data_IF_874452654487
#
_entry.id   IF_874452654487
#
_cell.length_a   1.000
_cell.length_b   1.000
_cell.length_c   1.000
_cell.angle_alpha   90.00
_cell.angle_beta   90.00
_cell.angle_gamma   90.00
#
_symmetry.space_group_name_H-M   'P 1'
#
loop_
_entity.id
_entity.type
_entity.pdbx_description
1 polymer ?
#
# COMPACT_ATOMS: atom_id res chain seq x y z
N UNK A 1 -0.22 23.82 -1.18
CA UNK A 1 -0.51 24.01 -1.95
C UNK A 1 -0.28 23.71 -2.05
N UNK A 2 -0.05 23.39 -2.04
CA UNK A 2 0.30 22.92 -2.89
C UNK A 2 0.34 22.62 -3.17
N UNK A 3 0.42 22.19 -2.49
CA UNK A 3 1.03 22.36 -3.39
C UNK A 3 0.95 22.51 -3.65
N UNK A 4 0.93 21.69 -3.16
CA UNK A 4 1.17 21.51 -4.03
C UNK A 4 0.88 21.12 -4.01
N UNK A 5 1.01 21.19 -3.97
CA UNK A 5 1.27 20.94 -4.79
C UNK A 5 1.18 21.25 -5.16
N UNK A 6 1.06 20.31 -5.39
CA UNK A 6 1.74 20.11 -6.06
C UNK A 6 1.35 20.56 -6.65
N UNK A 7 1.42 20.19 -6.49
CA UNK A 7 1.47 20.54 -7.88
C UNK A 7 1.38 20.79 -8.42
N UNK A 8 1.68 20.47 -8.76
CA UNK A 8 2.05 20.46 -9.89
C UNK A 8 2.17 20.29 -10.66
N UNK A 9 1.70 20.73 -10.90
CA UNK A 9 1.65 20.71 -12.16
C UNK A 9 2.74 20.31 -12.94
N UNK A 10 3.92 20.03 -13.78
CA UNK A 10 4.41 19.16 -13.97
C UNK A 10 4.06 18.37 -13.82
N UNK A 11 3.37 18.23 -12.88
CA UNK A 11 2.67 17.17 -12.23
C UNK A 11 2.89 15.93 -12.79
N UNK A 12 2.50 16.04 -14.17
CA UNK A 12 1.79 14.36 -15.33
C UNK A 12 3.63 13.25 -14.79
N UNK A 13 4.77 13.99 -15.17
CA UNK A 13 5.66 13.17 -15.08
C UNK A 13 5.66 12.91 -13.34
N UNK A 14 5.23 13.39 -12.17
CA UNK A 14 5.60 12.76 -11.37
C UNK A 14 4.36 11.62 -10.63
N UNK A 15 3.72 11.99 -11.56
CA UNK A 15 2.10 10.94 -11.36
C UNK A 15 2.96 9.39 -11.75
N UNK A 16 3.90 9.16 -11.84
CA UNK A 16 4.47 7.95 -12.01
C UNK A 16 5.64 7.63 -11.32
N UNK A 17 6.21 8.27 -10.73
CA UNK A 17 7.79 7.95 -9.57
C UNK A 17 7.08 7.33 -8.81
N UNK A 18 8.16 6.18 -8.62
CA UNK A 18 7.87 5.79 -6.91
C UNK A 18 7.78 6.92 -5.86
N UNK A 19 7.02 6.18 -4.68
CA UNK A 19 7.25 7.48 -3.26
C UNK A 19 7.59 6.56 -2.35
N UNK A 20 7.63 6.84 -1.35
CA UNK A 20 7.96 6.43 0.34
C UNK A 20 7.02 6.65 0.84
N UNK A 21 6.52 5.70 1.53
CA UNK A 21 5.41 6.14 3.05
C UNK A 21 5.53 5.79 4.41
N UNK A 22 5.76 6.03 5.49
CA UNK A 22 5.64 5.13 6.81
C UNK A 22 4.19 4.19 6.63
N UNK A 23 4.27 3.46 7.16
CA UNK A 23 3.41 2.69 7.96
C UNK A 23 2.83 3.12 9.27
N UNK A 24 2.01 3.42 9.36
CA UNK A 24 1.29 3.96 10.78
C UNK A 24 -0.14 2.84 11.06
N UNK A 25 0.78 2.39 12.63
CA UNK A 25 0.27 1.45 13.06
C UNK A 25 0.39 -0.26 12.70
N UNK A 26 -1.00 -1.09 12.88
CA UNK A 26 -0.63 -2.32 13.02
C UNK A 26 -1.46 -2.99 11.98
N UNK A 27 -2.07 -2.71 11.56
CA UNK A 27 -3.25 -3.25 10.37
C UNK A 27 -2.68 -4.53 9.59
N UNK A 28 -1.49 -4.34 9.41
CA UNK A 28 -0.45 -4.77 8.24
C UNK A 28 1.09 -5.31 9.00
N UNK A 29 0.70 -5.95 10.05
CA UNK A 29 1.30 -6.90 10.68
C UNK A 29 1.02 -8.25 10.64
N UNK A 30 2.25 -8.69 10.63
CA UNK A 30 3.68 -8.62 10.78
C UNK A 30 4.41 -8.34 9.78
N UNK A 31 3.85 -8.48 8.57
CA UNK A 31 4.89 -7.94 7.61
C UNK A 31 5.63 -6.55 6.89
N UNK A 32 3.95 -6.17 7.57
CA UNK A 32 4.77 -4.04 7.74
C UNK A 32 4.24 -3.64 9.15
N UNK A 33 5.25 -3.95 10.06
CA UNK A 33 5.57 -3.57 11.11
C UNK A 33 4.75 -1.91 11.47
N UNK A 34 4.44 -1.46 12.63
CA UNK A 34 4.13 -0.49 12.58
C UNK A 34 5.35 0.69 12.17
N UNK A 35 5.30 1.84 11.22
CA UNK A 35 6.94 2.59 11.20
C UNK A 35 7.93 2.21 10.08
N UNK A 36 7.35 1.07 9.74
CA UNK A 36 8.14 0.58 8.47
C UNK A 36 7.74 1.39 7.08
N UNK A 37 8.86 1.59 6.23
CA UNK A 37 8.76 2.22 5.60
C UNK A 37 8.49 1.38 4.06
N UNK A 38 7.52 1.49 3.29
CA UNK A 38 6.94 0.97 2.13
C UNK A 38 7.31 2.52 1.06
N UNK A 39 7.81 1.22 -0.32
CA UNK A 39 8.14 2.46 -1.64
C UNK A 39 6.47 2.13 -2.43
N UNK A 40 5.74 2.89 -3.07
CA UNK A 40 5.11 2.52 -3.64
C UNK A 40 4.99 3.03 -4.82
N UNK A 41 4.45 2.09 -6.14
CA UNK A 41 4.84 2.16 -7.52
C UNK A 41 3.33 3.04 -7.93
N UNK A 42 3.31 4.29 -8.42
CA UNK A 42 2.05 4.41 -9.02
C UNK A 42 1.24 3.84 -10.06
N UNK A 43 0.04 2.88 -9.79
CA UNK A 43 -0.30 2.28 -10.82
C UNK A 43 -1.93 2.01 -10.59
N UNK A 44 -2.24 1.93 -11.77
CA UNK A 44 -4.30 1.97 -11.89
C UNK A 44 -4.59 0.24 -12.01
N UNK A 45 -3.65 -0.55 -12.05
CA UNK A 45 -3.92 -1.93 -11.63
C UNK A 45 -3.47 -2.66 -10.59
N UNK A 46 -3.80 -3.57 -9.92
CA UNK A 46 -3.29 -4.70 -9.49
C UNK A 46 -4.25 -5.92 -9.74
N UNK A 47 -3.75 -7.51 -9.29
CA UNK A 47 -3.81 -8.56 -9.33
C UNK A 47 -3.84 -9.44 -7.46
N UNK A 48 -4.26 -10.41 -7.45
CA UNK A 48 -4.75 -11.08 -6.17
C UNK A 48 -3.59 -11.27 -5.39
N UNK A 49 -3.42 -11.00 -4.43
CA UNK A 49 -2.28 -11.60 -3.19
C UNK A 49 -1.65 -10.22 -3.20
N UNK A 50 -1.46 -8.78 -4.01
CA UNK A 50 -0.84 -7.72 -4.40
C UNK A 50 -1.10 -7.07 -3.12
N UNK A 51 -0.21 -6.08 -2.20
CA UNK A 51 -0.16 -5.15 -1.12
C UNK A 51 -0.31 -3.76 -1.74
N UNK A 52 -1.28 -3.03 -1.47
CA UNK A 52 -1.84 -1.80 -2.83
C UNK A 52 -2.26 -0.75 -1.76
N UNK A 53 -2.19 0.25 -2.36
CA UNK A 53 -2.70 1.21 -1.56
C UNK A 53 -3.69 1.79 -2.84
N UNK A 54 -4.97 2.11 -1.90
CA UNK A 54 -6.26 2.02 -2.86
C UNK A 54 -6.99 3.16 -2.00
N UNK A 55 -7.82 3.90 -3.10
CA UNK A 55 -8.82 4.75 -2.84
C UNK A 55 -10.59 4.28 -2.50
N UNK A 56 -11.33 4.30 -1.80
CA UNK A 56 -12.07 3.35 -1.33
C UNK A 56 -13.11 4.84 -0.97
N UNK A 57 -14.12 4.73 -1.42
CA UNK A 57 -15.42 5.79 -1.15
C UNK A 57 -14.98 7.03 -0.48
N UNK A 58 -13.71 7.44 -1.33
CA UNK A 58 -13.26 8.45 -1.00
C UNK A 58 -11.75 8.84 0.55
N UNK A 59 -11.58 7.37 0.61
CA UNK A 59 -10.50 6.97 1.88
C UNK A 59 -9.76 5.94 1.15
N UNK A 60 -8.46 6.75 1.62
CA UNK A 60 -7.48 6.07 1.30
C UNK A 60 -7.04 4.44 2.03
N UNK A 61 -6.77 3.44 1.68
CA UNK A 61 -6.05 1.86 2.53
C UNK A 61 -5.03 1.28 2.02
N UNK A 62 -4.39 1.22 2.85
CA UNK A 62 -3.04 0.59 2.83
C UNK A 62 -3.65 -1.03 3.32
N UNK A 63 -4.09 -1.61 2.30
CA UNK A 63 -4.27 -3.19 2.33
C UNK A 63 -3.60 -4.06 1.36
N UNK A 64 -3.95 -4.99 1.73
CA UNK A 64 -3.83 -6.80 0.91
C UNK A 64 -4.71 -6.91 -0.38
N UNK A 65 -4.89 -6.83 -1.77
CA UNK A 65 -5.58 -6.86 -2.33
C UNK A 65 -6.03 -8.28 -2.72
N UNK A 66 -7.62 -8.79 -2.48
CA UNK A 66 -7.77 -9.95 -2.84
C UNK A 66 -8.89 -10.59 -3.91
N UNK A 67 -8.68 -11.29 -4.67
CA UNK A 67 -10.01 -11.59 -5.43
C UNK A 67 -10.15 -12.75 -5.69
N UNK A 68 -11.34 -13.46 -5.87
CA UNK A 68 -12.01 -14.53 -6.30
C UNK A 68 -12.82 -14.13 -7.38
N UNK A 69 -13.91 -15.73 -8.00
CA UNK A 69 -14.67 -15.63 -8.68
C UNK A 69 -15.72 -14.63 -8.39
N UNK A 70 -16.12 -15.06 -7.07
CA UNK A 70 -17.41 -14.00 -6.47
C UNK A 70 -16.99 -12.58 -6.18
N UNK A 71 -16.02 -12.73 -5.54
CA UNK A 71 -15.72 -11.12 -4.70
C UNK A 71 -14.34 -10.64 -4.70
N UNK A 72 -14.35 -9.04 -4.81
CA UNK A 72 -12.80 -8.23 -4.33
C UNK A 72 -13.02 -8.02 -3.17
N UNK A 73 -12.21 -7.69 -2.50
CA UNK A 73 -11.70 -7.31 -0.94
C UNK A 73 -10.42 -6.47 -0.44
N UNK A 74 -10.08 -5.68 0.29
CA UNK A 74 -9.22 -5.33 0.60
C UNK A 74 -9.08 -6.13 2.13
N UNK A 75 -8.05 -6.56 2.85
CA UNK A 75 -7.76 -7.63 3.81
C UNK A 75 -6.72 -6.62 4.63
N UNK A 76 -6.43 -6.46 5.95
CA UNK A 76 -5.25 -6.22 6.43
C UNK A 76 -4.94 -7.63 7.22
N UNK A 77 -3.46 -7.53 6.96
CA UNK A 77 -2.86 -8.85 7.54
C UNK A 77 -3.16 -9.03 9.18
N UNK A 78 -3.73 -7.67 9.95
CA UNK A 78 -4.10 -8.31 10.80
C UNK A 78 -5.55 -8.42 11.22
N UNK A 79 -5.59 -9.83 12.03
CA UNK A 79 -7.16 -10.21 11.44
C UNK A 79 -8.06 -9.83 12.67
N UNK A 80 -7.45 -8.75 13.30
CA UNK A 80 -8.38 -8.19 14.25
C UNK A 80 -9.07 -6.77 13.64
N UNK A 81 -8.26 -6.56 12.00
CA UNK A 81 -9.13 -5.13 11.48
C UNK A 81 -10.23 -5.90 10.18
N UNK A 82 -11.02 -5.98 9.73
CA UNK A 82 -12.54 -6.72 9.48
C UNK A 82 -11.91 -6.30 7.74
N UNK A 83 -12.17 -7.09 6.89
CA UNK A 83 -12.13 -6.92 5.41
C UNK A 83 -12.96 -5.91 5.12
N UNK A 84 -12.80 -5.45 4.20
CA UNK A 84 -13.19 -4.43 2.89
C UNK A 84 -14.16 -4.88 1.67
N UNK A 85 -15.30 -5.33 1.73
CA UNK A 85 -15.86 -5.81 0.63
C UNK A 85 -16.13 -4.58 -0.34
N UNK A 86 -15.23 -4.92 -1.58
CA UNK A 86 -15.34 -3.80 -2.71
C UNK A 86 -16.63 -3.71 -3.44
N UNK A 87 -17.59 -4.85 -3.36
CA UNK A 87 -18.52 -5.14 -4.20
C UNK A 87 -19.44 -3.86 -4.04
N UNK A 88 -19.94 -3.03 -5.00
CA UNK A 88 -20.78 -2.01 -4.87
C UNK A 88 -20.41 -0.49 -4.14
N UNK A 89 -19.33 -0.45 -3.97
CA UNK A 89 -18.24 0.49 -3.69
C UNK A 89 -17.46 0.84 -4.80
N UNK A 90 -17.29 2.31 -4.84
CA UNK A 90 -16.63 3.10 -5.74
C UNK A 90 -15.12 3.07 -5.19
N UNK A 91 -14.39 2.62 -6.23
CA UNK A 91 -12.64 2.33 -5.45
C UNK A 91 -11.87 2.55 -6.80
N UNK A 92 -10.51 2.49 -6.23
CA UNK A 92 -9.70 2.41 -7.63
C UNK A 92 -8.15 2.15 -6.30
N UNK A 93 -7.14 1.57 -7.60
CA UNK A 93 -5.86 1.44 -6.80
C UNK A 93 -4.99 2.43 -7.11
N UNK A 94 -4.35 3.10 -6.22
CA UNK A 94 -3.47 4.46 -6.38
C UNK A 94 -2.34 3.75 -6.51
N UNK A 95 -1.64 2.66 -6.27
CA UNK A 95 0.05 2.27 -6.13
C UNK A 95 -0.20 1.05 -5.60
N UNK A 96 1.24 0.09 -5.88
CA UNK A 96 0.99 -1.05 -5.27
C UNK A 96 2.51 -0.82 -4.80
N UNK A 97 2.75 -1.82 -3.49
CA UNK A 97 3.91 -1.97 -2.62
C UNK A 97 5.28 -2.52 -3.60
N UNK A 98 5.77 -1.79 -4.01
CA UNK A 98 7.07 -2.66 -4.25
C UNK A 98 8.71 -3.25 -3.21
N UNK A 99 8.21 -2.27 -2.59
CA UNK A 99 9.86 -2.64 -1.47
C UNK A 99 9.34 -2.07 -0.12
N UNK A 100 9.86 -2.93 0.98
CA UNK A 100 9.25 -2.54 2.30
C UNK A 100 11.00 -2.58 2.85
N UNK A 101 10.98 -1.65 3.81
CA UNK A 101 12.05 -0.99 4.14
C UNK A 101 12.28 -0.97 6.02
N UNK A 102 13.00 -2.10 6.72
CA UNK A 102 13.03 -1.99 8.25
C UNK A 102 14.20 -1.20 8.69
N UNK A 103 13.95 -0.63 9.62
CA UNK A 103 14.93 0.09 10.65
C UNK A 103 15.35 -1.07 11.78
N UNK A 104 16.78 -0.86 11.76
CA UNK A 104 17.46 -1.66 13.12
C UNK A 104 16.48 -1.89 13.93
N UNK A 105 16.24 -1.07 14.75
CA UNK A 105 14.82 -1.85 15.82
C UNK A 105 13.79 -2.64 15.52
N UNK A 106 13.54 -2.81 13.99
CA UNK A 106 12.13 -3.57 13.91
C UNK A 106 12.78 -5.10 13.60
N UNK A 107 13.80 -5.16 13.60
CA UNK A 107 14.51 -6.49 12.84
C UNK A 107 15.12 -7.59 14.20
N UNK A 108 15.36 -8.53 13.91
CA UNK A 108 15.78 -9.36 15.13
C UNK A 108 17.32 -9.54 14.99
N UNK A 109 17.80 -9.14 13.68
CA UNK A 109 18.99 -9.63 13.48
C UNK A 109 20.07 -8.09 13.86
N UNK A 110 19.33 -6.90 14.21
CA UNK A 110 19.27 -5.58 14.71
C UNK A 110 19.75 -4.62 13.50
N UNK A 111 19.65 -5.29 12.02
CA UNK A 111 20.31 -4.80 11.39
C UNK A 111 19.00 -3.92 10.52
N UNK A 112 19.19 -3.21 9.07
CA UNK A 112 18.18 -2.67 8.32
C UNK A 112 18.12 -4.09 7.07
N UNK A 113 16.56 -3.77 7.11
CA UNK A 113 16.34 -5.40 6.06
C UNK A 113 15.27 -4.14 5.09
N UNK A 114 15.77 -4.83 3.85
CA UNK A 114 15.03 -4.39 2.68
C UNK A 114 14.74 -5.60 2.04
N UNK A 115 13.18 -5.52 1.44
CA UNK A 115 12.21 -6.61 1.15
C UNK A 115 11.74 -6.20 -0.23
N UNK A 116 11.88 -6.48 -1.62
CA UNK A 116 11.47 -6.13 -2.71
C UNK A 116 10.15 -7.37 -3.09
N UNK A 117 9.05 -6.69 -3.72
CA UNK A 117 7.77 -7.61 -3.82
C UNK A 117 7.86 -7.51 -5.24
N UNK A 118 8.03 -8.62 -5.93
CA UNK A 118 7.98 -9.10 -7.02
C UNK A 118 6.51 -9.89 -7.77
N UNK A 119 5.71 -9.03 -8.42
CA UNK A 119 4.37 -9.20 -9.15
C UNK A 119 4.87 -10.11 -10.32
N UNK A 120 3.85 -11.12 -10.65
CA UNK A 120 3.56 -11.63 -12.08
C UNK A 120 3.46 -12.94 -11.85
#
# INVERSE_FOLDING_TARGET
MQKPPINDPLGSCSQHEPFALQVIGNSMEPEFPDECIVVIEPSDWCQHGMYIMALVEGVRWFRQYLKDDQCERLVALNDIYPPIELHGLEWKVEGIVMQRNLRRHQTASGRREVKHYKYG
#
